data_IF_233473249640
#
_entry.id   IF_233473249640
#
_cell.length_a   1.000
_cell.length_b   1.000
_cell.length_c   1.000
_cell.angle_alpha   90.00
_cell.angle_beta   90.00
_cell.angle_gamma   90.00
#
_symmetry.space_group_name_H-M   'P 1'
#
loop_
_entity.id
_entity.type
_entity.pdbx_description
1 polymer ?
#
# COMPACT_ATOMS: atom_id res chain seq x y z
N UNK A 1 -24.49 11.20 -12.83
CA UNK A 1 -25.48 10.19 -11.72
C UNK A 1 -26.12 11.17 -10.80
N UNK A 2 -27.04 10.48 -10.32
CA UNK A 2 -28.32 11.16 -9.40
C UNK A 2 -27.74 11.23 -8.38
N UNK A 3 -27.74 12.18 -7.37
CA UNK A 3 -27.89 12.51 -6.35
C UNK A 3 -29.22 12.62 -5.69
N UNK A 4 -30.00 11.91 -4.86
CA UNK A 4 -31.49 11.98 -4.11
C UNK A 4 -32.35 13.22 -4.27
N UNK A 5 -32.93 13.62 -4.88
CA UNK A 5 -34.11 14.51 -4.08
C UNK A 5 -34.85 13.44 -3.61
N UNK A 6 -34.83 14.19 -2.14
CA UNK A 6 -35.86 14.17 -0.76
C UNK A 6 -36.62 12.93 -0.89
N UNK A 7 -37.19 11.42 -0.70
CA UNK A 7 -38.13 10.92 -1.16
C UNK A 7 -39.27 10.80 -0.39
N UNK A 8 -39.56 11.98 0.41
CA UNK A 8 -40.30 12.77 0.61
C UNK A 8 -41.29 13.56 -0.17
N UNK A 9 -40.22 14.12 -0.87
CA UNK A 9 -41.14 15.42 -2.05
C UNK A 9 -41.50 14.53 -2.94
N UNK A 10 -41.17 13.35 -3.33
CA UNK A 10 -41.89 12.72 -4.21
C UNK A 10 -43.33 11.99 -4.20
N UNK A 11 -43.86 11.90 -2.63
CA UNK A 11 -45.22 11.57 -2.27
C UNK A 11 -45.79 13.00 -2.59
N UNK A 12 -45.98 13.47 -2.42
CA UNK A 12 -46.80 14.49 -2.44
C UNK A 12 -47.64 15.25 -4.08
N UNK A 13 -46.20 15.02 -4.93
CA UNK A 13 -46.95 15.57 -6.31
C UNK A 13 -47.81 14.61 -7.10
N UNK A 14 -48.42 13.18 -6.65
CA UNK A 14 -48.74 12.61 -7.61
C UNK A 14 -50.37 12.66 -7.46
N UNK A 15 -50.76 13.57 -6.29
CA UNK A 15 -52.24 13.93 -5.81
C UNK A 15 -53.03 14.65 -6.40
N UNK A 16 -52.02 15.81 -7.20
CA UNK A 16 -52.92 16.59 -7.68
C UNK A 16 -52.31 17.18 -9.29
N UNK A 17 -53.60 16.13 -10.49
CA UNK A 17 -53.36 16.70 -11.92
C UNK A 17 -53.69 18.17 -12.24
N UNK A 18 -52.33 19.15 -12.05
CA UNK A 18 -51.99 19.99 -12.49
C UNK A 18 -50.65 19.96 -13.10
N UNK A 19 -50.24 20.77 -14.27
CA UNK A 19 -49.28 21.11 -14.95
C UNK A 19 -48.51 21.35 -14.13
N UNK A 20 -46.89 20.45 -13.79
CA UNK A 20 -46.31 21.28 -12.46
C UNK A 20 -45.77 22.36 -13.61
N UNK A 21 -46.20 23.89 -12.35
CA UNK A 21 -45.40 24.58 -12.20
C UNK A 21 -44.15 24.92 -12.35
N UNK A 22 -43.28 24.93 -13.17
CA UNK A 22 -41.84 25.66 -12.53
C UNK A 22 -41.37 26.77 -11.44
N UNK A 23 -41.27 26.47 -10.62
CA UNK A 23 -41.27 27.22 -9.74
C UNK A 23 -39.87 28.34 -10.43
N UNK A 24 -40.23 29.69 -10.34
CA UNK A 24 -39.97 30.76 -11.10
C UNK A 24 -38.92 31.74 -9.79
N UNK A 25 -37.83 32.55 -10.18
CA UNK A 25 -37.34 33.40 -9.14
C UNK A 25 -38.35 34.68 -8.78
N UNK A 26 -38.39 35.97 -8.00
CA UNK A 26 -39.00 37.19 -8.60
C UNK A 26 -38.67 37.52 -10.11
N UNK A 27 -37.56 37.01 -10.57
CA UNK A 27 -37.69 37.59 -11.75
C UNK A 27 -37.78 37.07 -12.97
N UNK A 28 -38.65 36.39 -12.72
CA UNK A 28 -39.16 35.41 -13.92
C UNK A 28 -38.12 33.84 -14.42
N UNK A 29 -36.95 33.99 -13.91
CA UNK A 29 -36.02 32.34 -14.36
C UNK A 29 -36.42 31.56 -13.41
N UNK A 30 -36.18 30.06 -14.53
CA UNK A 30 -36.37 28.93 -13.59
C UNK A 30 -35.26 28.84 -12.53
N UNK A 31 -36.06 28.55 -11.20
CA UNK A 31 -35.18 28.12 -10.11
C UNK A 31 -34.24 27.44 -10.16
N UNK A 32 -33.89 26.52 -10.87
CA UNK A 32 -33.15 25.70 -11.09
C UNK A 32 -31.57 26.44 -11.59
N UNK A 33 -32.17 26.95 -12.75
CA UNK A 33 -31.01 27.45 -13.37
C UNK A 33 -30.29 28.85 -12.48
N UNK A 34 -31.08 29.33 -11.60
CA UNK A 34 -30.48 30.13 -10.66
C UNK A 34 -29.79 29.41 -9.39
N UNK A 35 -30.34 28.73 -8.83
CA UNK A 35 -29.91 27.72 -8.20
C UNK A 35 -28.21 26.96 -8.56
N UNK A 36 -28.52 26.24 -9.93
CA UNK A 36 -27.26 26.12 -10.34
C UNK A 36 -26.25 27.04 -11.08
N UNK A 37 -26.58 28.16 -10.44
CA UNK A 37 -25.59 29.53 -11.12
C UNK A 37 -24.68 29.74 -9.59
N UNK A 38 -25.73 29.92 -8.49
CA UNK A 38 -25.36 30.54 -7.02
C UNK A 38 -24.48 29.53 -6.51
N UNK A 39 -25.09 27.92 -6.77
CA UNK A 39 -24.03 26.77 -6.42
C UNK A 39 -22.63 26.82 -7.17
N UNK A 40 -22.89 26.97 -8.53
CA UNK A 40 -21.49 26.94 -8.94
C UNK A 40 -20.31 28.24 -8.28
N UNK A 41 -21.00 29.02 -7.88
CA UNK A 41 -19.63 29.92 -7.43
C UNK A 41 -19.46 29.71 -5.60
N UNK A 42 -20.49 28.63 -5.03
CA UNK A 42 -20.08 28.27 -3.77
C UNK A 42 -19.20 27.14 -4.03
N UNK A 43 -19.32 26.20 -5.17
CA UNK A 43 -19.00 24.96 -5.42
C UNK A 43 -17.28 25.87 -5.95
N UNK A 44 -16.81 26.42 -7.01
CA UNK A 44 -15.46 26.88 -7.18
C UNK A 44 -14.96 27.24 -5.70
N UNK A 45 -15.54 28.65 -4.91
CA UNK A 45 -14.71 28.83 -3.60
C UNK A 45 -14.44 27.86 -2.54
N UNK A 46 -15.28 26.52 -2.19
CA UNK A 46 -14.93 25.37 -2.03
C UNK A 46 -13.86 24.47 -2.18
N UNK A 47 -13.81 24.63 -3.91
CA UNK A 47 -12.82 23.85 -3.98
C UNK A 47 -11.46 24.34 -4.18
N UNK A 48 -11.24 26.35 -4.49
CA UNK A 48 -9.80 27.05 -4.28
C UNK A 48 -9.84 26.89 -2.80
N UNK A 49 -10.75 26.15 -1.83
CA UNK A 49 -9.89 26.16 -0.47
C UNK A 49 -9.43 24.89 -0.04
N UNK A 50 -9.70 24.06 -0.97
CA UNK A 50 -9.23 22.70 -0.57
C UNK A 50 -8.47 22.72 -2.08
N UNK A 51 -8.32 23.01 -3.15
CA UNK A 51 -7.23 22.92 -3.63
C UNK A 51 -5.81 23.09 -3.63
N UNK A 52 -5.08 23.73 -2.78
CA UNK A 52 -3.87 23.91 -1.94
C UNK A 52 -3.41 22.56 -1.61
N UNK A 53 -4.09 21.94 -0.78
CA UNK A 53 -4.32 20.58 0.11
C UNK A 53 -4.03 19.88 -0.76
N UNK A 54 -4.88 19.26 -2.24
CA UNK A 54 -5.28 18.39 -3.16
C UNK A 54 -3.89 18.29 -4.03
N UNK A 55 -3.79 19.44 -4.21
CA UNK A 55 -2.28 19.79 -5.01
C UNK A 55 -1.06 19.47 -4.08
N UNK A 56 -0.94 19.74 -2.86
CA UNK A 56 0.57 19.03 -1.68
C UNK A 56 0.20 17.40 -2.04
N UNK A 57 -1.08 16.70 -1.85
CA UNK A 57 -1.29 15.68 -2.09
C UNK A 57 -0.59 14.95 -3.39
N UNK A 58 -1.05 15.46 -3.99
CA UNK A 58 -0.88 14.90 -5.75
C UNK A 58 0.83 15.14 -6.02
N UNK A 59 1.18 16.28 -5.69
CA UNK A 59 2.42 16.30 -5.72
C UNK A 59 3.64 15.39 -4.89
N UNK A 60 3.10 15.27 -3.59
CA UNK A 60 4.07 14.75 -2.43
C UNK A 60 3.88 12.88 -2.66
N UNK A 61 2.48 12.44 -3.18
CA UNK A 61 2.14 11.36 -2.78
C UNK A 61 2.23 10.43 -4.07
N UNK A 62 1.23 11.12 -5.38
CA UNK A 62 0.91 10.74 -6.42
C UNK A 62 1.39 10.85 -7.44
N UNK A 63 2.08 11.95 -8.22
CA UNK A 63 3.35 11.95 -8.98
C UNK A 63 4.44 10.97 -8.38
N UNK A 64 5.05 11.46 -7.47
CA UNK A 64 6.25 10.14 -6.88
C UNK A 64 5.45 8.55 -6.87
N UNK A 65 4.39 8.05 -6.84
CA UNK A 65 4.21 6.88 -6.73
C UNK A 65 3.76 6.18 -8.38
N UNK A 66 3.50 7.37 -8.73
CA UNK A 66 3.34 7.09 -10.62
C UNK A 66 4.88 7.31 -10.72
N UNK A 67 5.73 7.69 -10.55
CA UNK A 67 6.89 7.66 -11.20
C UNK A 67 7.67 6.23 -10.61
N UNK A 68 7.00 5.98 -9.70
CA UNK A 68 7.80 4.38 -9.19
C UNK A 68 7.46 3.41 -10.23
N UNK A 69 5.70 3.60 -10.25
CA UNK A 69 4.91 2.17 -10.93
C UNK A 69 5.49 2.31 -12.56
N UNK A 70 6.02 3.48 -12.98
CA UNK A 70 6.45 3.50 -14.05
C UNK A 70 7.75 3.29 -14.42
N UNK A 71 8.61 3.26 -13.24
CA UNK A 71 10.17 3.27 -13.07
C UNK A 71 10.15 0.92 -12.92
N UNK A 72 9.06 0.57 -12.42
CA UNK A 72 8.79 -0.79 -12.31
C UNK A 72 8.38 -1.55 -13.89
N UNK A 73 8.28 -0.62 -14.61
CA UNK A 73 8.01 -1.88 -15.94
C UNK A 73 9.19 -0.92 -16.55
N UNK A 74 9.34 0.06 -16.73
CA UNK A 74 10.72 0.85 -18.03
C UNK A 74 11.82 1.70 -16.62
N UNK A 75 13.11 0.48 -16.68
CA UNK A 75 13.90 1.47 -16.37
C UNK A 75 15.37 1.26 -17.42
N UNK A 76 15.53 2.44 -18.11
CA UNK A 76 16.35 2.61 -19.18
C UNK A 76 17.83 3.24 -18.65
N UNK A 77 18.28 2.72 -17.07
CA UNK A 77 19.20 3.01 -16.43
C UNK A 77 21.07 2.47 -16.95
N UNK A 78 20.62 1.10 -17.83
CA UNK A 78 21.64 1.16 -18.41
C UNK A 78 21.48 0.90 -19.79
N UNK A 79 20.50 1.00 -20.65
CA UNK A 79 20.40 1.13 -22.17
C UNK A 79 20.63 2.85 -22.62
N UNK A 80 20.78 3.62 -21.41
CA UNK A 80 20.88 5.55 -21.80
C UNK A 80 21.89 5.16 -21.75
N UNK A 81 22.88 4.64 -20.81
CA UNK A 81 24.15 5.04 -20.31
C UNK A 81 24.80 3.85 -20.88
N UNK A 82 24.69 2.93 -21.42
CA UNK A 82 25.89 1.54 -21.75
C UNK A 82 25.21 1.58 -23.64
N UNK A 83 25.23 2.74 -24.79
CA UNK A 83 24.43 2.17 -25.75
C UNK A 83 25.20 1.88 -26.54
N UNK A 84 26.52 1.32 -26.69
CA UNK A 84 27.45 0.54 -27.59
C UNK A 84 27.49 -1.24 -27.20
N UNK A 85 27.54 -1.58 -25.88
CA UNK A 85 27.10 -2.74 -25.57
C UNK A 85 25.80 -2.97 -26.11
N UNK A 86 25.22 -2.48 -25.43
CA UNK A 86 23.55 -2.45 -25.94
C UNK A 86 23.35 -2.45 -27.53
N UNK A 87 23.58 -1.83 -28.29
CA UNK A 87 24.05 -1.92 -29.99
C UNK A 87 24.42 -3.40 -29.97
N UNK A 88 25.38 -3.58 -29.53
CA UNK A 88 25.94 -5.06 -29.86
C UNK A 88 25.22 -5.97 -29.30
N UNK A 89 24.08 -5.89 -27.98
CA UNK A 89 23.13 -7.41 -27.97
C UNK A 89 22.15 -7.19 -28.99
N UNK A 90 21.86 -6.03 -29.43
CA UNK A 90 20.56 -6.33 -30.71
C UNK A 90 20.98 -6.75 -31.75
N UNK A 91 22.37 -6.67 -31.83
CA UNK A 91 22.79 -7.33 -33.62
C UNK A 91 23.34 -8.16 -33.16
N UNK A 92 23.32 -8.95 -31.94
CA UNK A 92 24.07 -10.38 -32.09
C UNK A 92 22.87 -11.21 -31.07
N UNK A 93 22.37 -12.34 -31.35
CA UNK A 93 21.46 -13.11 -30.58
C UNK A 93 22.17 -13.48 -29.70
N UNK A 94 21.27 -13.93 -28.43
CA UNK A 94 21.73 -14.58 -27.23
C UNK A 94 22.57 -16.24 -27.33
N UNK A 95 23.35 -16.27 -26.89
CA UNK A 95 24.61 -17.75 -27.14
C UNK A 95 26.24 -17.09 -28.44
N UNK A 96 25.50 -16.19 -29.08
CA UNK A 96 26.80 -15.83 -29.36
C UNK A 96 28.25 -15.52 -28.69
N UNK A 97 29.13 -15.67 -28.80
CA UNK A 97 30.67 -15.86 -28.26
C UNK A 97 30.66 -13.73 -27.91
N UNK A 98 30.93 -13.83 -26.50
CA UNK A 98 31.27 -12.41 -26.59
C UNK A 98 32.87 -12.27 -27.48
N UNK A 99 32.71 -11.35 -28.03
CA UNK A 99 34.26 -10.87 -29.15
C UNK A 99 34.93 -9.92 -28.35
N UNK A 100 35.91 -9.79 -28.91
CA UNK A 100 36.55 -8.20 -28.71
C UNK A 100 36.12 -7.14 -29.28
N UNK A 101 35.02 -7.02 -30.26
CA UNK A 101 33.88 -5.99 -30.52
C UNK A 101 32.82 -5.71 -29.48
N UNK A 102 32.39 -6.73 -28.49
CA UNK A 102 31.82 -6.74 -27.07
C UNK A 102 32.40 -5.79 -25.92
N UNK A 103 33.53 -6.76 -26.02
CA UNK A 103 34.41 -6.09 -24.97
C UNK A 103 35.34 -4.43 -24.92
N UNK A 104 35.10 -4.01 -26.05
CA UNK A 104 35.60 -2.64 -27.03
C UNK A 104 34.46 -1.60 -26.60
N UNK A 105 32.95 -2.49 -27.10
CA UNK A 105 32.19 -1.69 -26.65
C UNK A 105 31.64 -1.49 -25.30
N UNK A 106 31.66 -2.41 -24.31
CA UNK A 106 31.54 -2.26 -23.13
C UNK A 106 33.15 -0.90 -22.41
N UNK A 107 33.94 -1.50 -22.98
CA UNK A 107 35.25 0.02 -21.97
C UNK A 107 34.69 0.88 -22.92
N UNK A 108 34.68 1.80 -24.05
CA UNK A 108 33.83 3.04 -24.51
C UNK A 108 33.01 3.31 -23.91
N UNK A 109 31.94 2.42 -23.25
CA UNK A 109 30.58 2.57 -22.23
C UNK A 109 31.12 3.30 -21.18
N UNK A 110 31.73 2.39 -20.28
CA UNK A 110 32.37 2.21 -18.73
C UNK A 110 33.57 3.93 -19.10
N UNK A 111 34.35 4.10 -19.78
CA UNK A 111 34.76 5.32 -19.52
C UNK A 111 33.55 6.25 -19.73
N UNK A 112 32.66 6.16 -21.32
CA UNK A 112 31.71 7.51 -21.28
C UNK A 112 30.61 7.85 -20.30
N UNK A 113 30.39 6.44 -19.34
CA UNK A 113 29.54 6.87 -17.86
C UNK A 113 30.38 6.86 -17.05
N UNK A 114 31.80 6.66 -16.57
CA UNK A 114 32.51 7.71 -15.99
C UNK A 114 32.78 9.17 -15.59
N UNK A 115 32.88 9.46 -17.37
CA UNK A 115 33.13 10.78 -17.42
C UNK A 115 31.93 11.43 -17.53
N UNK A 116 30.48 11.06 -17.85
CA UNK A 116 29.10 11.14 -17.11
C UNK A 116 29.09 11.46 -16.12
N UNK A 117 29.55 11.02 -15.33
CA UNK A 117 29.36 10.53 -13.55
C UNK A 117 27.84 9.59 -13.18
N UNK A 118 27.88 8.49 -14.69
CA UNK A 118 26.79 7.89 -14.32
C UNK A 118 26.49 6.60 -13.91
N UNK A 119 27.93 6.09 -14.15
CA UNK A 119 28.37 4.25 -14.09
C UNK A 119 27.88 4.16 -12.25
N UNK A 120 27.46 4.75 -11.72
CA UNK A 120 26.55 4.66 -10.03
C UNK A 120 25.39 3.84 -10.69
N UNK A 121 24.20 4.57 -11.66
CA UNK A 121 22.86 4.25 -12.32
C UNK A 121 23.31 2.89 -12.77
N UNK A 122 24.11 2.55 -13.66
CA UNK A 122 24.26 1.27 -14.13
C UNK A 122 24.62 0.28 -13.94
N UNK A 123 25.57 0.18 -12.87
CA UNK A 123 25.76 -0.67 -11.33
C UNK A 123 24.87 -0.93 -10.50
N UNK A 124 23.97 0.08 -10.49
CA UNK A 124 22.38 0.31 -9.25
C UNK A 124 21.85 -0.60 -10.06
N UNK A 125 21.31 -0.75 -11.79
CA UNK A 125 20.74 -1.73 -12.20
C UNK A 125 20.86 -3.10 -11.79
N UNK A 126 22.19 -3.18 -12.54
CA UNK A 126 22.48 -4.31 -12.65
C UNK A 126 22.34 -5.03 -11.78
N UNK A 127 23.35 -4.31 -10.61
CA UNK A 127 22.98 -5.32 -9.32
C UNK A 127 21.54 -5.51 -8.21
N UNK A 128 20.02 -5.23 -9.64
CA UNK A 128 18.94 -5.93 -8.94
C UNK A 128 19.21 -6.77 -9.68
N UNK A 129 20.00 -7.65 -10.29
CA UNK A 129 19.48 -8.81 -11.32
C UNK A 129 20.96 -9.63 -10.45
N UNK A 130 22.03 -9.22 -10.26
CA UNK A 130 23.37 -9.76 -9.84
C UNK A 130 23.95 -9.08 -9.18
N UNK A 131 23.76 -9.81 -7.45
CA UNK A 131 24.48 -8.98 -6.59
C UNK A 131 25.92 -8.73 -6.64
N UNK A 132 26.16 -7.85 -5.87
CA UNK A 132 27.32 -7.12 -5.70
C UNK A 132 27.86 -6.54 -7.31
N UNK A 133 27.71 -6.67 -8.12
CA UNK A 133 27.69 -5.88 -9.75
C UNK A 133 28.25 -3.98 -9.47
N UNK A 134 26.95 -3.38 -8.49
CA UNK A 134 27.36 -2.22 -8.32
C UNK A 134 28.98 -1.64 -7.55
N UNK A 135 29.76 -2.40 -6.67
CA UNK A 135 31.02 -2.01 -6.60
C UNK A 135 31.55 -2.32 -7.80
N UNK A 136 31.69 -3.35 -8.72
CA UNK A 136 32.10 -4.11 -9.65
C UNK A 136 32.44 -2.51 -10.95
N UNK A 137 31.06 -2.21 -11.09
CA UNK A 137 30.58 -1.00 -12.37
C UNK A 137 31.75 0.00 -11.76
N UNK A 138 31.49 0.39 -10.67
CA UNK A 138 32.36 1.60 -9.70
C UNK A 138 33.58 1.76 -9.72
N UNK A 139 34.02 0.57 -9.13
CA UNK A 139 35.67 0.21 -9.43
C UNK A 139 36.52 0.22 -10.59
N UNK A 140 35.81 -0.50 -11.80
CA UNK A 140 36.18 -0.07 -13.43
C UNK A 140 35.91 1.01 -13.88
N UNK A 141 34.74 1.43 -13.62
CA UNK A 141 34.37 2.88 -14.31
C UNK A 141 35.68 4.18 -13.64
N UNK A 142 36.19 3.68 -12.51
CA UNK A 142 37.54 4.65 -12.14
C UNK A 142 38.80 4.62 -12.85
N UNK A 143 38.66 3.56 -12.71
CA UNK A 143 40.53 2.63 -13.81
C UNK A 143 39.52 3.37 -15.70
N UNK A 144 38.83 3.16 -16.09
CA UNK A 144 38.14 3.67 -17.42
C UNK A 144 38.75 4.65 -17.59
N UNK A 145 38.55 5.84 -16.60
CA UNK A 145 38.53 7.34 -16.61
C UNK A 145 39.54 7.69 -17.84
N UNK A 146 41.17 6.94 -17.61
CA UNK A 146 42.09 6.60 -18.25
C UNK A 146 41.90 6.40 -19.81
N UNK A 147 41.09 5.65 -19.69
CA UNK A 147 40.95 4.66 -21.21
C UNK A 147 41.53 3.00 -20.74
N UNK A 148 40.67 2.65 -21.77
CA UNK A 148 41.47 0.96 -21.94
C UNK A 148 42.36 0.72 -23.30
N UNK A 149 43.00 0.16 -23.37
CA UNK A 149 43.83 -0.21 -24.81
C UNK A 149 43.52 -1.46 -25.11
N UNK A 150 43.28 -2.28 -26.38
CA UNK A 150 43.39 -3.10 -26.37
C UNK A 150 44.24 -3.84 -26.80
N UNK A 151 44.41 -5.40 -26.25
CA UNK A 151 42.60 -6.00 -26.17
C UNK A 151 42.22 -6.24 -24.62
N UNK A 152 41.00 -5.28 -25.09
CA UNK A 152 39.98 -4.86 -24.28
C UNK A 152 39.66 -5.92 -23.75
N UNK A 153 39.34 -7.31 -23.74
CA UNK A 153 39.26 -8.42 -22.97
C UNK A 153 40.35 -8.52 -22.00
N UNK A 154 41.58 -8.86 -21.95
CA UNK A 154 42.51 -8.65 -21.10
C UNK A 154 42.68 -7.53 -20.24
N UNK A 155 42.10 -6.29 -20.83
CA UNK A 155 42.20 -5.24 -19.75
C UNK A 155 41.17 -5.08 -19.26
N UNK A 156 40.06 -5.43 -19.42
CA UNK A 156 38.83 -5.40 -18.63
C UNK A 156 39.10 -6.64 -17.23
N UNK A 157 39.50 -7.57 -17.50
CA UNK A 157 39.72 -8.70 -16.66
C UNK A 157 41.41 -8.05 -15.94
N UNK A 158 42.03 -7.68 -16.18
CA UNK A 158 43.13 -7.17 -15.04
C UNK A 158 42.22 -6.30 -13.99
N UNK A 159 41.49 -5.55 -14.56
CA UNK A 159 40.68 -4.41 -14.04
C UNK A 159 40.30 -5.29 -12.91
N UNK A 160 39.27 -6.16 -12.92
CA UNK A 160 38.65 -7.22 -12.14
C UNK A 160 37.92 -8.40 -12.93
N UNK A 161 38.62 -9.78 -12.35
CA UNK A 161 38.23 -11.09 -13.01
C UNK A 161 36.71 -11.34 -12.65
N UNK A 162 35.96 -10.72 -12.55
CA UNK A 162 34.52 -10.94 -12.14
C UNK A 162 33.56 -10.62 -13.65
N UNK A 163 34.49 -9.83 -14.37
CA UNK A 163 33.91 -9.48 -16.14
C UNK A 163 33.76 -10.37 -16.53
N UNK A 164 34.57 -11.52 -16.70
CA UNK A 164 34.31 -13.08 -17.77
C UNK A 164 32.62 -13.76 -16.74
N UNK A 165 32.26 -13.19 -16.05
CA UNK A 165 31.09 -14.03 -15.24
C UNK A 165 30.20 -14.19 -16.21
N UNK A 166 29.80 -15.17 -17.09
CA UNK A 166 28.79 -15.10 -17.85
C UNK A 166 27.15 -14.87 -17.62
N UNK A 167 26.86 -14.86 -16.31
CA UNK A 167 25.34 -14.49 -15.67
C UNK A 167 25.64 -12.86 -15.85
N UNK A 168 26.57 -12.00 -15.81
CA UNK A 168 26.69 -10.66 -15.63
C UNK A 168 26.67 -10.58 -17.03
N UNK A 169 26.91 -11.05 -18.09
CA UNK A 169 26.98 -10.56 -19.57
C UNK A 169 25.28 -10.69 -20.07
N UNK A 170 24.90 -11.80 -19.59
CA UNK A 170 23.43 -12.30 -20.01
C UNK A 170 22.06 -11.03 -19.02
N UNK A 171 22.65 -10.38 -17.40
CA UNK A 171 21.88 -9.42 -16.90
C UNK A 171 21.92 -7.92 -17.76
N UNK A 172 23.67 -7.93 -17.74
CA UNK A 172 23.62 -6.47 -18.73
C UNK A 172 22.77 -6.71 -20.42
N UNK A 173 22.76 -7.85 -20.62
CA UNK A 173 22.36 -8.11 -22.16
C UNK A 173 20.65 -7.90 -21.80
N UNK A 174 20.16 -8.25 -21.06
CA UNK A 174 18.83 -7.83 -20.24
C UNK A 174 18.33 -6.84 -19.83
N UNK A 175 19.23 -6.19 -19.48
CA UNK A 175 19.22 -4.36 -19.01
C UNK A 175 19.20 -3.68 -20.67
N UNK A 176 19.59 -4.09 -21.81
CA UNK A 176 19.98 -3.04 -22.89
C UNK A 176 18.32 -3.03 -23.18
N UNK A 177 17.42 -3.77 -22.57
CA UNK A 177 16.05 -3.32 -22.93
C UNK A 177 15.52 -2.57 -21.52
N UNK A 178 15.22 -1.35 -22.33
CA UNK A 178 14.52 -0.20 -20.83
C UNK A 178 13.72 -1.05 -20.37
N UNK A 179 12.41 -1.81 -21.20
CA UNK A 179 11.14 -2.14 -20.96
C UNK A 179 11.62 -3.78 -19.87
N UNK A 180 11.04 -4.18 -18.42
CA UNK A 180 11.78 -5.25 -17.65
C UNK A 180 10.74 -5.72 -16.49
N UNK A 181 10.39 -7.00 -16.59
CA UNK A 181 9.29 -7.54 -16.15
C UNK A 181 9.77 -8.32 -14.92
N UNK A 182 11.21 -8.07 -14.48
CA UNK A 182 11.97 -8.61 -13.40
C UNK A 182 11.43 -8.38 -11.85
N UNK A 183 11.03 -7.01 -11.87
CA UNK A 183 10.87 -6.23 -10.73
C UNK A 183 9.38 -7.29 -9.92
N UNK A 184 8.74 -7.72 -10.77
CA UNK A 184 7.18 -8.61 -10.63
C UNK A 184 7.52 -9.92 -10.16
N UNK A 185 8.76 -10.20 -11.07
CA UNK A 185 8.65 -11.78 -10.64
C UNK A 185 9.73 -11.65 -9.19
N UNK A 186 10.56 -11.06 -9.65
CA UNK A 186 11.02 -11.02 -8.16
C UNK A 186 10.16 -10.83 -7.08
N UNK A 187 9.10 -10.36 -6.69
CA UNK A 187 7.95 -9.86 -6.00
C UNK A 187 6.84 -10.96 -5.99
N UNK A 188 7.39 -11.89 -6.88
CA UNK A 188 6.76 -13.62 -6.77
C UNK A 188 7.72 -14.73 -6.18
N UNK A 189 8.91 -14.53 -5.09
CA UNK A 189 10.08 -14.92 -5.49
C UNK A 189 10.77 -15.69 -6.62
N UNK A 190 10.62 -15.08 -8.04
CA UNK A 190 10.60 -15.97 -8.90
C UNK A 190 12.06 -15.07 -9.66
N UNK A 191 12.59 -15.80 -10.34
CA UNK A 191 13.78 -15.53 -11.66
C UNK A 191 14.25 -15.77 -12.52
N UNK A 192 14.84 -15.22 -13.58
CA UNK A 192 15.08 -15.99 -15.00
C UNK A 192 16.10 -16.76 -14.54
N UNK A 193 16.17 -18.15 -15.07
CA UNK A 193 17.43 -18.93 -15.46
C UNK A 193 18.28 -18.64 -16.65
N UNK A 194 19.15 -19.66 -16.56
CA UNK A 194 20.07 -19.24 -17.71
C UNK A 194 19.66 -19.63 -19.33
N UNK A 195 18.55 -19.76 -19.39
CA UNK A 195 17.85 -20.33 -20.45
C UNK A 195 16.58 -19.41 -20.52
N UNK A 196 16.34 -18.55 -20.07
CA UNK A 196 15.53 -17.54 -19.58
C UNK A 196 14.18 -18.09 -18.97
N UNK A 197 14.30 -19.37 -18.56
CA UNK A 197 12.98 -19.60 -18.42
C UNK A 197 12.56 -19.07 -16.68
N UNK A 198 11.49 -19.34 -16.21
CA UNK A 198 11.10 -18.78 -15.10
C UNK A 198 10.79 -19.53 -14.15
N UNK A 199 12.15 -19.38 -13.02
CA UNK A 199 12.64 -20.13 -12.25
C UNK A 199 12.45 -19.24 -10.85
N UNK A 200 12.04 -20.61 -9.48
CA UNK A 200 12.24 -19.92 -8.21
C UNK A 200 13.33 -19.53 -7.82
N UNK A 201 13.45 -18.50 -7.13
CA UNK A 201 14.62 -18.27 -6.22
C UNK A 201 14.92 -18.98 -5.06
N UNK A 202 16.57 -19.00 -4.77
CA UNK A 202 16.65 -20.21 -3.99
C UNK A 202 15.87 -19.99 -2.59
N UNK A 203 15.98 -20.95 -2.00
CA UNK A 203 15.17 -21.46 -0.64
C UNK A 203 15.24 -19.87 0.48
N UNK A 204 16.26 -19.51 0.62
CA UNK A 204 17.21 -18.56 1.64
C UNK A 204 16.75 -17.39 0.75
N UNK A 205 16.73 -16.90 -0.34
CA UNK A 205 16.23 -15.68 -0.73
C UNK A 205 14.75 -15.75 -1.09
N UNK A 206 13.58 -16.58 -0.80
CA UNK A 206 12.41 -16.43 -1.03
C UNK A 206 11.42 -15.98 0.23
N UNK A 207 11.74 -14.80 0.38
CA UNK A 207 10.98 -13.91 1.50
C UNK A 207 9.81 -13.17 1.31
N UNK A 208 9.84 -12.66 0.18
CA UNK A 208 8.67 -11.55 -0.68
C UNK A 208 7.37 -12.67 -0.55
N UNK A 209 6.77 -13.06 -0.71
CA UNK A 209 5.51 -14.45 -1.04
C UNK A 209 5.24 -14.53 0.20
N UNK A 210 6.43 -15.19 1.23
CA UNK A 210 5.50 -15.59 2.39
C UNK A 210 5.62 -13.93 3.32
N UNK A 211 6.33 -13.08 3.37
CA UNK A 211 6.17 -11.93 4.22
C UNK A 211 4.56 -11.17 3.90
N UNK A 212 4.15 -11.50 2.14
CA UNK A 212 3.07 -11.01 2.01
C UNK A 212 1.81 -11.87 2.27
N UNK A 213 1.89 -13.10 2.30
CA UNK A 213 1.13 -14.17 3.13
C UNK A 213 0.51 -13.85 4.81
N UNK A 214 1.79 -13.61 5.42
CA UNK A 214 2.04 -13.37 6.92
C UNK A 214 1.22 -12.01 7.33
N UNK A 215 1.75 -10.88 6.26
CA UNK A 215 1.21 -9.28 6.68
C UNK A 215 -0.26 -9.69 6.59
N UNK A 216 -0.74 -10.53 5.43
CA UNK A 216 -2.21 -10.32 5.14
C UNK A 216 -3.00 -10.98 5.94
N UNK A 217 -2.55 -12.76 6.20
CA UNK A 217 -3.12 -12.99 7.16
C UNK A 217 -3.37 -12.28 8.55
N UNK A 218 -2.55 -11.57 8.89
CA UNK A 218 -2.00 -10.99 10.31
C UNK A 218 -3.31 -9.96 10.24
N UNK A 219 -2.87 -8.99 9.24
CA UNK A 219 -4.09 -8.09 8.80
C UNK A 219 -5.84 -8.31 8.83
N UNK A 220 -5.68 -9.41 8.44
CA UNK A 220 -7.19 -10.12 8.09
C UNK A 220 -7.87 -10.46 9.61
N UNK A 221 -6.82 -11.07 10.47
CA UNK A 221 -7.22 -11.35 11.77
C UNK A 221 -7.52 -10.56 12.66
N UNK A 222 -6.88 -9.43 12.31
CA UNK A 222 -7.00 -7.67 13.47
C UNK A 222 -8.17 -7.61 12.75
N UNK A 223 -9.00 -7.28 11.61
CA UNK A 223 -9.11 -6.90 11.43
C UNK A 223 -10.85 -7.61 11.74
N UNK A 224 -10.82 -8.98 11.80
CA UNK A 224 -11.49 -9.70 12.34
C UNK A 224 -11.92 -9.60 13.62
N UNK A 225 -11.20 -9.32 14.45
CA UNK A 225 -10.95 -9.15 15.70
C UNK A 225 -11.03 -7.80 15.94
N UNK A 226 -10.81 -6.99 15.82
CA UNK A 226 -11.75 -5.61 15.63
C UNK A 226 -13.10 -4.91 15.36
N UNK A 227 -13.53 -6.33 14.36
CA UNK A 227 -14.85 -6.16 14.20
C UNK A 227 -15.80 -6.86 15.31
N UNK A 228 -15.12 -8.08 15.42
CA UNK A 228 -15.97 -9.07 16.17
C UNK A 228 -15.79 -8.05 17.68
N UNK A 229 -14.84 -7.09 18.00
CA UNK A 229 -15.48 -6.61 19.76
C UNK A 229 -16.00 -5.14 19.61
N UNK A 230 -15.43 -4.76 17.96
CA UNK A 230 -16.43 -3.24 17.90
C UNK A 230 -17.30 -3.12 17.23
N UNK A 231 -17.90 -4.34 16.98
CA UNK A 231 -20.01 -4.34 16.43
C UNK A 231 -20.53 -4.62 17.80
N UNK A 232 -20.05 -5.42 18.17
CA UNK A 232 -21.33 -5.52 20.08
C UNK A 232 -21.19 -3.84 20.36
N UNK A 233 -19.82 -3.31 20.55
CA UNK A 233 -19.71 -2.09 21.33
C UNK A 233 -20.60 -0.90 20.19
N UNK A 234 -20.73 -0.93 19.32
CA UNK A 234 -21.24 0.08 18.17
C UNK A 234 -22.42 -0.03 18.36
N UNK A 235 -23.06 -1.22 18.05
CA UNK A 235 -24.76 -1.78 19.03
C UNK A 235 -25.00 -1.30 19.98
N UNK A 236 -24.04 -1.48 21.13
CA UNK A 236 -24.28 -0.87 22.35
C UNK A 236 -24.65 0.74 22.47
N UNK A 237 -23.89 1.50 21.66
CA UNK A 237 -23.32 2.77 21.38
C UNK A 237 -24.91 3.45 20.82
N UNK A 238 -25.39 3.08 19.67
CA UNK A 238 -25.95 3.15 19.19
C UNK A 238 -27.77 2.65 19.58
N UNK A 239 -28.47 1.72 20.32
CA UNK A 239 -29.15 1.39 21.12
C UNK A 239 -29.46 2.14 22.33
N UNK A 240 -28.63 2.61 23.37
CA UNK A 240 -28.53 3.47 24.30
C UNK A 240 -28.86 4.94 24.05
N UNK A 241 -29.24 5.37 25.16
CA UNK A 241 -30.11 6.91 25.40
C UNK A 241 -29.20 8.02 25.33
N UNK A 242 -29.33 9.19 24.37
CA UNK A 242 -28.13 10.13 23.69
C UNK A 242 -26.92 10.47 24.75
N UNK A 243 -27.45 10.69 25.72
CA UNK A 243 -26.80 11.07 26.88
C UNK A 243 -25.22 10.02 27.19
N UNK A 244 -25.81 9.01 27.42
CA UNK A 244 -25.23 7.38 27.86
C UNK A 244 -24.16 7.04 26.55
N UNK A 245 -24.54 7.35 25.57
CA UNK A 245 -23.74 6.99 23.91
C UNK A 245 -22.89 7.86 23.67
N UNK A 246 -23.42 9.54 24.18
CA UNK A 246 -22.17 10.13 23.81
C UNK A 246 -20.53 10.21 24.92
N UNK A 247 -21.37 9.65 26.32
CA UNK A 247 -20.37 9.48 27.53
C UNK A 247 -19.11 8.59 26.72
N UNK A 248 -20.20 7.16 26.41
CA UNK A 248 -19.76 6.28 26.15
C UNK A 248 -18.36 6.48 25.08
N UNK A 249 -19.01 6.76 23.63
CA UNK A 249 -18.10 7.96 22.46
C UNK A 249 -17.11 8.40 22.96
N UNK A 250 -16.84 9.28 24.01
CA UNK A 250 -15.63 10.06 24.61
C UNK A 250 -15.07 8.92 24.75
N UNK A 251 -15.23 8.15 25.85
CA UNK A 251 -14.20 6.77 26.20
C UNK A 251 -13.90 5.97 25.05
N UNK A 252 -14.77 5.90 23.54
CA UNK A 252 -13.86 5.39 22.83
C UNK A 252 -12.91 6.03 22.12
N UNK A 253 -13.50 7.47 22.06
CA UNK A 253 -12.16 8.15 21.25
C UNK A 253 -11.56 8.83 22.17
N UNK A 254 -11.12 8.84 23.48
CA UNK A 254 -9.72 9.38 24.35
C UNK A 254 -8.83 8.54 23.93
N UNK A 255 -8.90 7.47 23.34
CA UNK A 255 -7.18 7.05 23.15
C UNK A 255 -7.00 7.96 21.60
N UNK A 256 -7.58 8.15 20.76
CA UNK A 256 -7.70 9.00 19.26
C UNK A 256 -6.66 10.27 19.78
N UNK A 257 -6.88 10.93 20.99
CA UNK A 257 -6.16 11.75 21.73
C UNK A 257 -4.54 11.96 22.17
N UNK A 258 -4.38 10.62 22.31
CA UNK A 258 -3.44 10.26 23.00
C UNK A 258 -2.25 9.38 21.39
N UNK A 259 -0.82 9.87 21.24
CA UNK A 259 -0.04 9.83 20.20
C UNK A 259 0.07 8.55 20.14
N UNK A 260 -0.25 8.22 18.57
CA UNK A 260 0.10 6.49 18.09
C UNK A 260 1.61 5.64 19.16
N UNK A 261 2.50 6.54 19.02
CA UNK A 261 3.50 6.66 19.53
C UNK A 261 3.97 5.96 20.96
N UNK A 262 2.82 6.81 21.87
CA UNK A 262 3.02 6.86 23.61
C UNK A 262 1.53 5.83 23.49
N UNK A 263 0.50 5.09 22.90
CA UNK A 263 -0.07 4.05 22.85
C UNK A 263 1.14 2.69 22.15
N UNK A 264 1.75 2.53 21.37
CA UNK A 264 2.63 1.61 21.66
C UNK A 264 3.54 1.72 22.22
N UNK A 265 4.26 2.57 23.11
CA UNK A 265 5.22 2.35 24.37
C UNK A 265 4.80 1.59 25.61
N UNK A 266 3.33 2.30 25.87
CA UNK A 266 2.98 1.54 26.96
C UNK A 266 2.68 0.19 26.38
N UNK A 267 1.82 -0.19 25.32
CA UNK A 267 1.72 -1.53 25.22
C UNK A 267 3.02 -2.59 25.42
N UNK A 268 4.04 -1.87 24.73
CA UNK A 268 5.29 -2.56 25.24
C UNK A 268 5.76 -2.64 26.22
N UNK A 269 5.29 -1.90 26.97
CA UNK A 269 5.82 -2.11 29.13
C UNK A 269 4.43 -3.06 29.33
N UNK A 270 3.40 -2.94 28.63
CA UNK A 270 2.56 -3.74 29.52
C UNK A 270 2.48 -5.64 29.46
N UNK A 271 3.47 -5.99 27.89
CA UNK A 271 3.40 -6.95 27.41
C UNK A 271 4.93 -7.86 27.61
N UNK A 272 5.29 -6.55 28.60
CA UNK A 272 6.86 -6.85 28.60
C UNK A 272 7.02 -8.50 29.04
N UNK A 273 7.71 -9.18 29.10
CA UNK A 273 8.10 -10.57 30.17
C UNK A 273 7.82 -9.93 31.36
N UNK A 274 8.36 -8.88 32.40
CA UNK A 274 8.32 -8.61 33.87
C UNK A 274 7.16 -7.06 33.17
N UNK A 275 6.02 -7.10 32.64
CA UNK A 275 5.24 -6.23 32.53
C UNK A 275 4.05 -6.85 33.77
N UNK A 276 3.00 -5.87 33.75
CA UNK A 276 2.23 -5.97 34.56
C UNK A 276 0.59 -7.19 34.10
N UNK A 277 1.16 -7.73 32.83
CA UNK A 277 -0.13 -8.32 32.19
C UNK A 277 0.57 -10.01 32.66
N UNK A 278 2.01 -10.00 32.71
CA UNK A 278 2.28 -11.11 33.19
C UNK A 278 2.37 -11.31 34.59
N UNK A 279 2.60 -10.07 35.33
CA UNK A 279 2.34 -10.38 37.23
C UNK A 279 0.78 -10.63 37.33
N UNK A 280 -0.05 -10.24 36.57
CA UNK A 280 -1.78 -10.87 36.68
C UNK A 280 -1.53 -12.59 36.40
N UNK A 281 -0.98 -12.65 35.33
CA UNK A 281 -1.13 -14.23 35.43
C UNK A 281 -0.74 -15.52 35.95
N UNK A 282 0.41 -14.63 36.92
CA UNK A 282 1.39 -15.27 37.91
C UNK A 282 -0.06 -15.24 38.76
N UNK A 283 -0.24 -13.90 39.33
CA UNK A 283 -1.08 -14.10 40.04
C UNK A 283 -2.38 -14.85 40.40
N UNK A 284 -2.79 -14.62 39.22
CA UNK A 284 -3.97 -15.77 38.57
C UNK A 284 -4.07 -17.19 38.94
N UNK A 285 -2.48 -17.27 38.53
CA UNK A 285 -1.88 -19.05 38.65
C UNK A 285 -2.34 -19.45 37.55
N UNK A 286 -2.40 -19.17 36.20
CA UNK A 286 -2.15 -19.27 34.71
C UNK A 286 -0.76 -19.94 34.59
N UNK A 287 -0.09 -19.08 35.08
CA UNK A 287 1.49 -19.42 34.59
C UNK A 287 2.65 -19.40 35.59
N UNK A 288 3.36 -19.93 35.75
CA UNK A 288 4.35 -20.50 37.11
C UNK A 288 5.32 -18.83 37.06
N UNK A 289 5.99 -18.79 37.94
CA UNK A 289 6.75 -17.62 37.93
C UNK A 289 7.87 -17.61 37.29
N UNK A 290 8.72 -19.16 36.83
CA UNK A 290 9.47 -19.13 36.18
C UNK A 290 9.16 -19.17 34.19
N UNK A 291 7.78 -19.30 34.16
CA UNK A 291 7.08 -19.87 32.99
C UNK A 291 6.53 -18.46 32.13
N UNK A 292 7.25 -17.54 32.41
CA UNK A 292 6.13 -15.81 31.57
C UNK A 292 6.17 -15.90 30.32
N UNK A 293 5.48 -15.65 29.89
CA UNK A 293 5.13 -15.34 28.18
C UNK A 293 5.50 -14.49 27.64
N UNK A 294 6.70 -14.61 26.96
CA UNK A 294 7.17 -13.67 25.86
C UNK A 294 6.34 -12.84 24.93
N UNK A 295 5.26 -12.15 24.96
CA UNK A 295 4.19 -11.07 24.46
C UNK A 295 5.09 -10.20 23.95
N UNK A 296 6.29 -9.24 23.84
CA UNK A 296 6.82 -8.21 23.28
C UNK A 296 7.06 -8.98 21.85
N UNK A 297 7.26 -8.01 20.90
CA UNK A 297 8.22 -8.31 19.62
C UNK A 297 8.18 -10.05 18.93
N UNK A 298 6.46 -10.26 19.04
CA UNK A 298 5.95 -11.20 18.32
C UNK A 298 4.22 -11.36 18.06
N UNK A 299 4.31 -11.96 17.10
CA UNK A 299 2.50 -12.46 16.65
C UNK A 299 1.57 -11.68 17.76
N UNK A 300 1.49 -11.95 19.09
CA UNK A 300 0.55 -11.96 20.05
C UNK A 300 0.52 -10.58 20.49
N UNK A 301 1.41 -10.18 21.01
CA UNK A 301 1.76 -8.72 21.13
C UNK A 301 0.94 -7.87 20.05
N UNK A 302 1.66 -7.84 18.94
CA UNK A 302 1.20 -7.37 17.82
C UNK A 302 -0.53 -6.98 17.63
N UNK A 303 -1.32 -8.75 17.49
CA UNK A 303 -2.32 -8.76 17.39
C UNK A 303 -3.35 -7.39 18.73
N UNK A 304 -3.12 -8.04 19.69
CA UNK A 304 -3.45 -7.36 20.98
C UNK A 304 -3.69 -5.28 20.94
N UNK A 305 -2.10 -5.52 20.75
CA UNK A 305 -2.01 -3.85 20.81
C UNK A 305 -2.62 -3.63 19.67
N UNK A 306 -2.86 -3.92 18.23
CA UNK A 306 -3.06 -3.37 16.85
C UNK A 306 -4.67 -3.16 16.82
N UNK A 307 -5.42 -4.38 17.45
CA UNK A 307 -6.58 -4.61 17.84
C UNK A 307 -6.98 -3.15 18.90
N UNK A 308 -6.83 -2.93 19.80
CA UNK A 308 -6.80 -1.97 20.19
C UNK A 308 -6.63 -0.61 20.59
N UNK A 309 -5.56 -0.37 19.46
CA UNK A 309 -5.14 1.05 18.83
C UNK A 309 -6.20 1.07 17.53
N UNK A 310 -7.00 0.43 16.80
CA UNK A 310 -7.56 0.41 15.71
C UNK A 310 -9.41 0.21 16.11
N UNK A 311 -9.09 -0.25 17.08
CA UNK A 311 -10.61 -0.53 18.01
C UNK A 311 -11.73 1.40 17.23
N UNK A 312 -11.00 2.44 17.74
CA UNK A 312 -12.10 3.57 17.78
C UNK A 312 -12.53 3.30 15.96
N UNK A 313 -11.19 3.32 15.34
CA UNK A 313 -11.74 3.70 13.64
C UNK A 313 -12.63 2.98 12.83
N UNK A 314 -12.85 1.00 13.88
CA UNK A 314 -13.93 0.04 13.50
C UNK A 314 -15.71 0.64 13.72
N UNK A 315 -15.52 1.10 15.15
CA UNK A 315 -16.29 1.46 16.16
C UNK A 315 -16.98 2.98 15.26
N UNK A 316 -16.53 3.77 15.10
CA UNK A 316 -17.25 4.66 14.78
C UNK A 316 -18.15 5.30 13.30
N UNK A 317 -17.48 4.39 12.02
CA UNK A 317 -18.45 3.90 10.91
C UNK A 317 -19.63 3.07 10.93
N UNK A 318 -19.31 2.09 11.82
CA UNK A 318 -20.15 1.26 12.73
C UNK A 318 -21.58 1.90 13.40
N UNK A 319 -21.12 2.56 14.24
CA UNK A 319 -22.15 3.89 14.86
C UNK A 319 -22.67 4.19 13.74
N UNK A 320 -21.75 5.39 13.27
CA UNK A 320 -22.70 6.22 12.34
C UNK A 320 -24.19 5.28 11.68
N UNK A 321 -24.12 4.35 11.26
CA UNK A 321 -25.08 3.72 10.07
C UNK A 321 -25.64 2.99 10.97
N UNK A 322 -25.33 2.21 12.19
CA UNK A 322 -26.21 1.69 13.26
C UNK A 322 -27.41 2.82 14.06
N UNK A 323 -26.75 3.42 13.91
CA UNK A 323 -27.71 5.04 14.79
C UNK A 323 -29.02 5.27 13.94
N UNK A 324 -28.54 5.19 12.47
CA UNK A 324 -29.95 5.22 11.80
C UNK A 324 -30.84 4.72 11.03
N UNK A 325 -31.03 3.44 11.86
CA UNK A 325 -31.72 1.83 11.83
C UNK A 325 -32.89 2.32 12.70
N UNK A 326 -33.93 2.28 12.32
CA UNK A 326 -35.40 2.35 13.04
C UNK A 326 -35.62 1.56 14.02
N UNK A 327 -35.41 1.62 15.41
CA UNK A 327 -35.83 0.64 16.23
C UNK A 327 -37.29 0.09 16.07
N UNK A 328 -37.85 0.18 15.40
CA UNK A 328 -39.54 -0.51 14.64
C UNK A 328 -39.57 -1.23 14.45
N UNK A 329 -38.19 -1.66 13.67
CA UNK A 329 -38.29 -2.71 12.28
C UNK A 329 -37.87 -4.40 13.13
N UNK A 330 -36.86 -3.95 14.47
CA UNK A 330 -36.48 -4.95 15.41
C UNK A 330 -38.21 -5.37 16.14
N UNK A 331 -38.62 -4.37 16.50
CA UNK A 331 -40.17 -4.50 17.31
C UNK A 331 -41.32 -5.14 16.37
N UNK A 332 -41.22 -4.69 15.33
CA UNK A 332 -42.06 -5.33 14.22
C UNK A 332 -41.54 -7.11 14.33
N UNK A 333 -40.56 -7.01 13.73
CA UNK A 333 -40.43 -8.41 13.79
C UNK A 333 -40.11 -9.46 14.51
N UNK A 334 -40.13 -9.14 16.09
CA UNK A 334 -40.79 -9.59 17.37
C UNK A 334 -42.25 -9.80 17.60
N UNK A 335 -42.82 -8.99 16.97
CA UNK A 335 -44.16 -9.40 17.52
C UNK A 335 -44.94 -9.99 16.14
N UNK A 336 -44.08 -10.44 15.24
CA UNK A 336 -44.38 -11.30 14.56
C UNK A 336 -43.97 -13.13 15.04
N UNK A 337 -43.36 -12.76 15.84
CA UNK A 337 -43.14 -13.80 16.63
C UNK A 337 -41.92 -14.40 16.37
N UNK A 338 -40.38 -13.72 15.77
CA UNK A 338 -39.29 -13.48 15.64
C UNK A 338 -38.78 -13.53 17.38
N UNK A 339 -37.88 -14.88 17.02
CA UNK A 339 -36.74 -14.54 18.68
C UNK A 339 -35.67 -13.64 18.43
N UNK A 340 -35.17 -13.02 19.38
CA UNK A 340 -34.23 -12.08 19.67
C UNK A 340 -33.28 -12.20 18.35
N UNK A 341 -32.42 -13.06 18.65
CA UNK A 341 -31.34 -13.55 17.52
C UNK A 341 -32.18 -13.75 16.32
N UNK A 342 -33.11 -14.52 16.07
CA UNK A 342 -33.60 -13.69 14.53
C UNK A 342 -34.10 -12.58 13.77
N UNK A 343 -34.59 -11.71 14.87
CA UNK A 343 -34.50 -10.40 14.48
C UNK A 343 -33.24 -9.68 14.14
N UNK A 344 -32.54 -10.06 15.02
CA UNK A 344 -31.13 -9.41 14.99
C UNK A 344 -30.42 -9.82 13.30
N UNK A 345 -30.74 -11.35 13.25
CA UNK A 345 -29.43 -11.89 12.23
C UNK A 345 -30.00 -11.64 11.23
N UNK A 346 -32.00 -11.50 10.94
CA UNK A 346 -32.14 -11.10 9.38
C UNK A 346 -32.88 -10.14 9.38
N UNK A 347 -33.14 -9.21 10.30
CA UNK A 347 -33.41 -8.18 10.12
C UNK A 347 -32.35 -6.19 10.32
N UNK A 348 -31.92 -6.90 11.37
CA UNK A 348 -31.16 -5.63 11.79
C UNK A 348 -29.62 -5.47 11.22
N UNK A 349 -28.96 -6.61 11.80
CA UNK A 349 -27.75 -6.77 11.28
C UNK A 349 -27.55 -6.92 9.38
N UNK A 350 -28.25 -7.35 8.62
CA UNK A 350 -28.37 -7.00 7.19
C UNK A 350 -28.27 -5.54 6.65
N UNK A 351 -29.09 -4.69 7.56
CA UNK A 351 -29.19 -3.16 7.34
C UNK A 351 -28.07 -2.36 7.77
N UNK A 352 -26.95 -3.22 8.32
CA UNK A 352 -25.75 -2.76 9.10
C UNK A 352 -24.58 -3.01 7.58
N UNK A 353 -24.71 -3.52 6.67
CA UNK A 353 -23.80 -4.06 5.69
C UNK A 353 -24.16 -2.96 4.25
#
# INVERSE_FOLDING_TARGET
MQTALDPHAAVVSEASGGAATLLTTADGQPLARALARSSARARRRAFLLVAPLLLFVVITFVIPIGQMLHRSMYNAGFSDNMPQVSAWFQDNPPGTPIDEAAWGALAADLKAAAENRTIGIVGTRINYDVPGTRSLFTSTGRKARDGFEPPYRDALLAADAKWDNPTLWRAMRSASSAYTANFYLAALDRTRDDEGSVTMVPERQQVYVMLFKRTLGLSLLITAMTFLLGFPIAHLLATLPMRKSNLLMILVLLPFWTSLLVRTTAWMVLLQQQGVLNDIFVWLGIVGPDGRLQMIYNRTGTIIAMTHILLPFMILPLYSVMRTINPSYVRAARSLGATSWTAFRRVYFPQTL
#
